data_IF_908955372505
#
_entry.id   IF_908955372505
#
_cell.length_a   1.000
_cell.length_b   1.000
_cell.length_c   1.000
_cell.angle_alpha   90.00
_cell.angle_beta   90.00
_cell.angle_gamma   90.00
#
_symmetry.space_group_name_H-M   'P 1'
#
loop_
_entity.id
_entity.type
_entity.pdbx_description
1 polymer ?
#
# COMPACT_ATOMS: atom_id res chain seq x y z
N UNK A 1 -15.22 8.00 -7.47
CA UNK A 1 -13.69 8.11 -7.06
C UNK A 1 -14.01 6.80 -6.64
N UNK A 2 -12.87 5.88 -7.15
CA UNK A 2 -12.89 4.78 -6.69
C UNK A 2 -11.97 4.73 -5.34
N UNK A 3 -12.24 3.88 -4.34
CA UNK A 3 -11.78 3.67 -2.88
C UNK A 3 -11.18 2.05 -2.95
N UNK A 4 -10.02 1.99 -2.74
CA UNK A 4 -9.57 0.28 -2.31
C UNK A 4 -9.56 0.36 -1.05
N UNK A 5 -10.00 -0.52 -0.22
CA UNK A 5 -9.61 -0.72 1.24
C UNK A 5 -8.99 -2.28 1.39
N UNK A 6 -7.87 -2.75 1.75
CA UNK A 6 -7.23 -4.15 1.99
C UNK A 6 -7.02 -4.21 3.56
N UNK A 7 -7.47 -5.66 3.67
CA UNK A 7 -6.64 -6.00 5.13
C UNK A 7 -4.80 -6.55 4.58
N UNK A 8 -3.93 -6.33 5.24
CA UNK A 8 -2.41 -6.40 4.67
C UNK A 8 -1.85 -7.33 5.71
N UNK A 9 -1.10 -7.88 5.48
CA UNK A 9 0.26 -8.29 6.13
C UNK A 9 1.49 -7.70 6.17
N UNK A 10 1.84 -6.98 5.07
CA UNK A 10 2.55 -5.92 4.62
C UNK A 10 1.94 -4.51 3.83
N UNK A 11 2.60 -3.33 4.29
CA UNK A 11 2.67 -2.34 3.09
C UNK A 11 3.85 -1.43 2.89
N UNK A 12 4.33 -1.75 1.73
CA UNK A 12 5.66 -1.03 1.29
C UNK A 12 5.44 0.36 1.05
N UNK A 13 5.65 1.27 1.43
CA UNK A 13 5.79 2.66 0.64
C UNK A 13 7.45 2.78 -0.12
N UNK A 14 7.22 3.74 -1.60
CA UNK A 14 8.45 4.20 -1.98
C UNK A 14 8.73 5.38 -1.44
N UNK A 15 9.99 5.92 -2.04
CA UNK A 15 10.91 7.07 -1.54
C UNK A 15 9.74 8.60 -1.58
N UNK A 16 8.59 8.63 -2.04
CA UNK A 16 7.68 9.75 -2.58
C UNK A 16 6.57 9.55 -1.73
N UNK A 17 6.81 9.58 -0.56
CA UNK A 17 5.46 9.59 0.50
C UNK A 17 6.49 10.42 2.06
N UNK A 18 5.22 11.44 2.52
CA UNK A 18 5.59 11.66 3.54
C UNK A 18 4.52 11.49 4.63
N UNK A 19 4.89 11.15 6.12
CA UNK A 19 4.19 10.99 7.11
C UNK A 19 3.71 11.68 7.98
N UNK A 20 2.07 11.90 8.31
CA UNK A 20 1.87 13.40 9.09
C UNK A 20 0.82 12.07 10.34
N UNK A 21 1.33 12.07 11.24
CA UNK A 21 1.11 11.47 12.41
C UNK A 21 1.05 9.62 12.65
N UNK A 22 0.01 9.09 13.24
CA UNK A 22 0.29 7.39 13.01
C UNK A 22 -0.34 7.14 11.52
N UNK A 23 -1.31 7.30 11.12
CA UNK A 23 -2.10 7.02 9.79
C UNK A 23 -1.91 7.34 8.31
N UNK A 24 -1.60 8.87 8.56
CA UNK A 24 -1.71 9.36 7.35
C UNK A 24 -0.61 9.62 6.37
N UNK A 25 -0.48 8.82 5.35
CA UNK A 25 0.38 9.13 4.07
C UNK A 25 -0.08 9.49 3.15
N UNK A 26 0.85 10.82 2.72
CA UNK A 26 0.25 11.85 1.60
C UNK A 26 1.23 11.38 -0.14
N UNK A 27 1.22 10.98 -0.50
CA UNK A 27 2.33 11.27 -2.24
C UNK A 27 2.51 12.63 -2.61
N UNK A 28 4.20 12.49 -1.96
CA UNK A 28 4.92 14.06 -2.43
C UNK A 28 5.13 14.08 -4.10
N UNK A 29 5.24 13.00 -5.05
CA UNK A 29 5.10 13.17 -6.12
C UNK A 29 4.33 11.70 -6.91
N UNK A 30 4.41 11.36 -7.72
CA UNK A 30 3.91 10.02 -8.54
C UNK A 30 4.25 8.69 -7.58
N UNK A 31 3.68 8.23 -6.38
CA UNK A 31 4.15 7.82 -5.48
C UNK A 31 4.03 6.25 -5.52
N UNK A 32 4.38 5.04 -5.86
CA UNK A 32 4.23 3.86 -5.64
C UNK A 32 4.20 3.83 -4.07
N UNK A 33 3.14 2.37 -4.06
CA UNK A 33 2.33 1.20 -2.78
C UNK A 33 2.54 0.24 -3.35
N UNK A 34 2.88 -1.02 -2.37
CA UNK A 34 2.94 -2.27 -2.78
C UNK A 34 2.21 -2.33 -1.11
N UNK A 35 1.15 -3.76 -1.42
CA UNK A 35 0.29 -3.73 -0.31
C UNK A 35 0.43 -5.31 -0.84
N UNK A 36 0.81 -6.00 0.65
CA UNK A 36 0.80 -7.45 0.59
C UNK A 36 -0.31 -8.14 1.28
N UNK A 37 -1.33 -8.84 1.00
CA UNK A 37 -2.38 -9.70 1.56
C UNK A 37 -1.90 -11.03 1.66
N UNK A 38 -2.27 -11.94 2.60
CA UNK A 38 -2.14 -13.23 2.81
C UNK A 38 -3.51 -13.93 2.85
N UNK A 39 -4.12 -14.61 1.95
CA UNK A 39 -5.00 -15.42 1.98
C UNK A 39 -4.91 -16.82 3.10
N UNK A 40 -6.51 -17.17 3.87
CA UNK A 40 -6.89 -17.82 4.77
C UNK A 40 -5.42 -19.35 4.29
N UNK A 41 -5.52 -19.44 3.42
CA UNK A 41 -4.43 -20.70 2.32
C UNK A 41 -3.33 -20.26 2.83
N UNK A 42 -2.80 -19.32 3.38
CA UNK A 42 -1.33 -18.87 3.42
C UNK A 42 -0.67 -18.45 2.19
N UNK A 43 -1.34 -18.45 1.06
CA UNK A 43 -0.99 -17.64 -0.34
C UNK A 43 -1.13 -16.17 -0.10
N UNK A 44 0.17 -15.73 -0.42
CA UNK A 44 0.57 -14.45 -0.44
C UNK A 44 0.04 -13.56 -1.77
N UNK A 45 -0.37 -12.05 -1.75
CA UNK A 45 -0.85 -11.59 -2.93
C UNK A 45 -0.34 -10.44 -2.80
N UNK A 46 0.77 -9.86 -3.79
CA UNK A 46 1.42 -8.41 -3.62
C UNK A 46 0.05 -7.20 -4.76
N UNK A 47 -0.38 -6.59 -4.22
CA UNK A 47 -0.91 -5.19 -5.22
C UNK A 47 -0.19 -3.82 -5.19
N UNK A 48 -0.01 -3.44 -6.48
CA UNK A 48 0.26 -2.39 -6.87
C UNK A 48 -0.36 -1.68 -6.70
N UNK A 49 -0.08 -0.18 -6.73
CA UNK A 49 -0.91 1.06 -6.90
C UNK A 49 0.05 2.16 -7.58
N UNK A 50 -0.20 2.46 -8.32
CA UNK A 50 0.15 4.16 -8.10
C UNK A 50 -0.60 5.12 -7.97
N UNK A 51 0.05 6.33 -7.15
CA UNK A 51 -1.07 7.09 -6.33
C UNK A 51 -0.71 8.72 -6.33
N UNK A 52 -1.40 9.02 -7.09
CA UNK A 52 -1.05 10.69 -7.53
C UNK A 52 -0.59 11.86 -6.44
N UNK A 53 0.31 12.81 -6.99
CA UNK A 53 0.70 14.08 -5.73
C UNK A 53 -0.60 14.70 -5.10
N UNK A 54 0.05 14.52 -3.61
CA UNK A 54 -0.92 15.54 -3.09
C UNK A 54 -2.33 13.98 -2.49
N UNK A 55 -2.19 13.37 -2.73
CA UNK A 55 -3.34 11.65 -2.60
C UNK A 55 -2.94 11.49 -1.33
N UNK A 56 -4.25 11.06 -0.61
CA UNK A 56 -3.79 10.28 1.05
C UNK A 56 -3.80 8.96 0.48
N UNK A 57 -2.99 8.16 1.35
CA UNK A 57 -3.26 7.14 1.95
C UNK A 57 -3.38 7.05 3.26
N UNK A 58 -4.67 6.00 4.17
CA UNK A 58 -4.74 5.75 5.45
C UNK A 58 -4.21 4.61 5.72
N UNK A 59 -3.31 4.35 6.87
CA UNK A 59 -3.03 3.24 7.18
C UNK A 59 -3.42 2.95 8.25
N UNK A 60 -3.75 1.67 9.08
CA UNK A 60 -4.10 1.29 10.23
C UNK A 60 -3.37 0.23 11.06
N UNK A 61 -2.04 0.32 11.30
CA UNK A 61 -1.47 -0.52 11.81
C UNK A 61 -2.35 -1.49 12.68
N UNK A 62 -2.74 -1.15 13.38
CA UNK A 62 -3.87 -1.72 14.81
C UNK A 62 -4.64 -2.70 13.94
N UNK A 63 -5.76 -2.25 13.00
CA UNK A 63 -6.39 -3.13 12.33
C UNK A 63 -6.07 -3.76 11.15
N UNK A 64 -4.72 -3.67 10.99
CA UNK A 64 -3.97 -4.39 9.58
C UNK A 64 -4.44 -3.45 8.26
N UNK A 65 -5.33 -2.12 8.47
CA UNK A 65 -5.82 -2.45 7.01
C UNK A 65 -5.37 -1.01 6.29
N UNK A 66 -5.37 -0.43 5.32
CA UNK A 66 -5.16 0.23 4.18
C UNK A 66 -6.30 0.92 3.05
N UNK A 67 -6.27 2.04 2.99
CA UNK A 67 -7.28 2.99 2.32
C UNK A 67 -6.62 3.46 1.36
N UNK A 68 -6.76 3.39 0.02
CA UNK A 68 -6.28 3.54 -1.22
C UNK A 68 -7.06 4.40 -2.25
N UNK A 69 -6.68 5.58 -2.32
CA UNK A 69 -7.45 6.79 -3.12
C UNK A 69 -7.36 6.17 -4.85
N UNK A 70 -6.83 4.97 -5.01
CA UNK A 70 -6.43 5.04 -6.32
C UNK A 70 -6.92 3.41 -6.52
N UNK A 71 -7.02 2.58 -7.81
CA UNK A 71 -7.15 1.42 -8.44
C UNK A 71 -5.59 1.00 -8.21
N UNK A 72 -5.78 -0.63 -8.12
CA UNK A 72 -4.45 -1.32 -8.17
C UNK A 72 -4.48 -1.37 -9.66
N UNK A 73 -3.44 -1.41 -10.05
CA UNK A 73 -2.35 -1.12 -11.49
C UNK A 73 -2.06 -2.34 -11.44
N UNK A 74 -1.57 -3.29 -10.69
CA UNK A 74 -1.11 -4.93 -10.81
C UNK A 74 -1.00 -5.62 -9.53
N UNK A 75 -1.53 -6.97 -9.66
CA UNK A 75 -1.73 -7.98 -9.07
C UNK A 75 -1.23 -9.05 -9.58
N UNK A 76 -0.29 -9.69 -8.48
CA UNK A 76 0.97 -10.50 -8.84
C UNK A 76 0.79 -11.64 -7.55
N UNK A 77 0.89 -12.79 -7.85
CA UNK A 77 1.37 -13.78 -6.78
C UNK A 77 2.53 -13.85 -5.86
N UNK A 78 2.51 -14.21 -4.85
CA UNK A 78 3.66 -13.85 -3.77
C UNK A 78 3.98 -12.65 -3.27
N UNK A 79 5.32 -12.57 -2.09
CA UNK A 79 5.54 -11.26 -1.87
C UNK A 79 6.37 -10.75 -2.78
N UNK A 80 6.09 -9.58 -3.31
CA UNK A 80 6.83 -9.19 -4.65
C UNK A 80 7.22 -7.42 -3.70
N UNK A 81 7.65 -7.32 -2.42
CA UNK A 81 8.30 -6.23 -2.10
C UNK A 81 9.96 -6.05 -2.75
N UNK A 82 10.20 -5.44 -3.21
CA UNK A 82 11.43 -4.90 -3.74
C UNK A 82 12.78 -4.11 -2.89
N UNK A 83 12.15 -3.10 -1.77
CA UNK A 83 12.95 -2.53 -1.21
C UNK A 83 13.35 -2.82 0.18
N UNK A 84 13.93 -4.59 0.28
CA UNK A 84 14.66 -4.15 1.71
C UNK A 84 16.24 -4.25 1.26
N UNK A 85 16.35 -2.97 0.67
CA UNK A 85 17.89 -2.80 0.82
C UNK A 85 18.46 -2.56 2.41
N UNK A 86 19.48 -3.39 3.07
CA UNK A 86 19.69 -3.54 4.37
C UNK A 86 20.86 -1.83 4.22
#
# INVERSE_FOLDING_TARGET
MTHTVLQFTLVEFDEHWTRAGSVLYTATDKAQLAVIVEGITGIKETYLFEVERGEVVLVSWDANLVYIPARCTKKETGDKTVYGRG
#
